data_IF_800162368977
#
_entry.id   IF_800162368977
#
_cell.length_a   1.000
_cell.length_b   1.000
_cell.length_c   1.000
_cell.angle_alpha   90.00
_cell.angle_beta   90.00
_cell.angle_gamma   90.00
#
_symmetry.space_group_name_H-M   'P 1'
#
loop_
_entity.id
_entity.type
_entity.pdbx_description
1 polymer ?
#
# COMPACT_ATOMS: atom_id res chain seq x y z
N UNK A 1 -8.54 -10.96 4.39
CA UNK A 1 -9.72 -11.29 5.81
C UNK A 1 -9.32 -11.47 7.14
N UNK A 2 -8.22 -12.53 7.26
CA UNK A 2 -7.52 -12.58 8.71
C UNK A 2 -7.10 -11.54 8.95
N UNK A 3 -6.67 -10.49 8.38
CA UNK A 3 -5.71 -9.14 8.97
C UNK A 3 -6.86 -7.81 9.07
N UNK A 4 -8.45 -8.37 8.42
CA UNK A 4 -9.31 -7.34 8.61
C UNK A 4 -10.16 -7.73 9.57
N UNK A 5 -10.63 -8.94 9.68
CA UNK A 5 -11.62 -9.37 10.57
C UNK A 5 -11.08 -9.88 11.96
N UNK A 6 -10.22 -10.58 12.05
CA UNK A 6 -9.36 -11.02 13.13
C UNK A 6 -9.10 -10.04 14.20
N UNK A 7 -8.84 -8.68 13.93
CA UNK A 7 -8.41 -7.53 15.10
C UNK A 7 -9.91 -6.58 15.04
N UNK A 8 -10.40 -6.45 14.48
CA UNK A 8 -11.94 -5.57 14.21
C UNK A 8 -13.34 -6.14 14.72
N UNK A 9 -13.68 -7.34 14.05
CA UNK A 9 -15.03 -7.97 14.21
C UNK A 9 -15.30 -8.99 14.64
N UNK A 10 -14.34 -9.84 15.02
CA UNK A 10 -15.25 -11.28 15.68
C UNK A 10 -13.76 -11.94 16.37
N UNK A 11 -13.46 -11.65 17.75
CA UNK A 11 -12.60 -12.47 18.86
C UNK A 11 -13.65 -13.26 19.00
N UNK A 12 -12.99 -14.91 18.54
CA UNK A 12 -13.24 -16.23 19.15
C UNK A 12 -15.14 -16.44 18.63
N UNK A 13 -14.83 -16.27 16.88
CA UNK A 13 -15.92 -17.32 16.55
C UNK A 13 -15.76 -18.26 16.00
N UNK A 14 -16.40 -19.30 15.26
CA UNK A 14 -16.25 -20.34 14.61
C UNK A 14 -15.39 -20.18 13.79
N UNK A 15 -14.34 -21.23 13.03
CA UNK A 15 -13.95 -21.03 11.42
C UNK A 15 -14.81 -21.01 10.49
N UNK A 16 -15.57 -21.58 11.06
CA UNK A 16 -17.27 -21.95 9.44
C UNK A 16 -17.54 -20.42 8.72
N UNK A 17 -17.66 -19.60 10.17
CA UNK A 17 -18.28 -18.26 10.12
C UNK A 17 -17.33 -17.44 9.25
N UNK A 18 -15.84 -17.41 9.17
CA UNK A 18 -14.78 -16.94 8.60
C UNK A 18 -14.54 -17.41 7.00
N UNK A 19 -15.11 -18.73 7.00
CA UNK A 19 -15.21 -19.49 5.26
C UNK A 19 -15.85 -18.69 4.82
N UNK A 20 -17.39 -18.69 5.13
CA UNK A 20 -18.46 -17.92 4.50
C UNK A 20 -18.25 -16.45 4.30
N UNK A 21 -17.89 -15.71 5.14
CA UNK A 21 -17.55 -14.77 5.50
C UNK A 21 -16.33 -14.22 3.97
N UNK A 22 -15.41 -14.84 3.66
CA UNK A 22 -14.28 -15.02 2.90
C UNK A 22 -15.00 -15.46 1.87
N UNK A 23 -15.74 -16.37 2.08
CA UNK A 23 -16.67 -16.70 0.32
C UNK A 23 -17.34 -15.67 -0.44
N UNK A 24 -17.94 -14.61 0.66
CA UNK A 24 -18.67 -13.69 0.19
C UNK A 24 -17.69 -12.76 -0.52
N UNK A 25 -17.06 -12.01 0.32
CA UNK A 25 -15.25 -10.90 0.34
C UNK A 25 -14.73 -11.26 -1.49
N UNK A 26 -14.27 -12.79 -1.30
CA UNK A 26 -13.87 -12.75 -2.88
C UNK A 26 -15.13 -12.99 -3.74
N UNK A 27 -16.26 -13.50 -3.54
CA UNK A 27 -17.56 -13.47 -4.66
C UNK A 27 -17.40 -11.75 -5.33
N UNK A 28 -17.44 -10.85 -3.76
CA UNK A 28 -17.36 -9.78 -4.28
C UNK A 28 -16.55 -8.85 -5.35
N UNK A 29 -15.29 -9.40 -4.94
CA UNK A 29 -13.62 -9.00 -5.15
C UNK A 29 -14.19 -9.43 -6.54
N UNK A 30 -14.80 -10.68 -7.03
CA UNK A 30 -14.29 -11.40 -8.39
C UNK A 30 -15.76 -10.62 -9.26
N UNK A 31 -16.77 -10.66 -9.32
CA UNK A 31 -17.46 -9.43 -9.62
C UNK A 31 -17.04 -8.27 -10.54
N UNK A 32 -16.22 -7.40 -9.16
CA UNK A 32 -15.57 -6.20 -8.75
C UNK A 32 -14.76 -6.00 -10.34
N UNK A 33 -13.73 -6.89 -10.07
CA UNK A 33 -12.54 -7.13 -10.92
C UNK A 33 -13.28 -7.55 -12.71
N UNK A 34 -14.52 -7.98 -12.76
CA UNK A 34 -15.04 -8.67 -13.91
C UNK A 34 -15.94 -7.39 -14.91
N UNK A 35 -16.17 -6.41 -13.42
CA UNK A 35 -16.68 -5.58 -13.98
C UNK A 35 -15.78 -4.01 -14.49
N UNK A 36 -14.48 -4.00 -14.01
CA UNK A 36 -13.69 -3.48 -13.68
C UNK A 36 -13.31 -3.87 -15.58
N UNK A 37 -13.03 -5.29 -15.57
CA UNK A 37 -12.75 -5.64 -17.10
C UNK A 37 -13.37 -5.07 -18.03
N UNK A 38 -14.72 -5.54 -17.68
CA UNK A 38 -15.89 -4.88 -18.73
C UNK A 38 -15.30 -4.09 -19.22
N UNK A 39 -15.46 -2.27 -18.19
CA UNK A 39 -15.37 -1.23 -18.15
C UNK A 39 -14.03 -1.09 -19.31
N UNK A 40 -12.95 -1.54 -18.50
CA UNK A 40 -11.38 -1.72 -19.37
C UNK A 40 -11.36 -1.99 -20.82
N UNK A 41 -12.49 -3.08 -21.56
CA UNK A 41 -12.52 -3.26 -22.89
C UNK A 41 -13.22 -2.64 -23.60
N UNK A 42 -14.06 -1.54 -23.18
CA UNK A 42 -14.26 -0.63 -23.99
C UNK A 42 -13.92 1.05 -23.87
N UNK A 43 -12.53 0.66 -23.12
CA UNK A 43 -11.46 2.08 -23.28
C UNK A 43 -10.11 1.55 -24.41
N UNK A 44 -10.53 1.46 -25.60
CA UNK A 44 -10.01 1.52 -26.53
C UNK A 44 -8.73 2.17 -26.45
N UNK A 45 -7.30 1.39 -26.47
CA UNK A 45 -5.97 1.95 -26.48
C UNK A 45 -4.91 1.95 -25.34
N UNK A 46 -4.55 0.81 -25.42
CA UNK A 46 -3.14 0.71 -24.45
C UNK A 46 -2.83 -0.38 -24.81
N UNK A 47 -1.19 -1.12 -25.37
CA UNK A 47 -1.04 -2.26 -25.50
C UNK A 47 -1.13 -2.93 -24.33
N UNK A 48 -1.84 -4.01 -24.22
CA UNK A 48 -1.57 -5.04 -22.78
C UNK A 48 -0.55 -4.99 -21.97
N UNK A 49 0.67 -5.01 -22.84
CA UNK A 49 1.59 -5.43 -21.83
C UNK A 49 1.72 -3.94 -21.15
N UNK A 50 1.78 -2.17 -21.70
CA UNK A 50 1.55 -1.35 -20.89
C UNK A 50 0.95 -1.16 -19.75
N UNK A 51 -0.36 -1.55 -20.34
CA UNK A 51 -1.58 -2.01 -18.84
C UNK A 51 -0.60 -2.49 -17.69
N UNK A 52 -0.15 -3.45 -18.03
CA UNK A 52 1.04 -5.00 -17.04
C UNK A 52 2.35 -4.13 -16.27
N UNK A 53 2.53 -3.43 -17.19
CA UNK A 53 3.95 -2.35 -16.86
C UNK A 53 3.64 -1.35 -15.75
N UNK A 54 2.37 -0.45 -16.08
CA UNK A 54 2.29 0.35 -15.59
C UNK A 54 1.75 -0.38 -14.04
N UNK A 55 0.32 -0.95 -13.93
CA UNK A 55 0.16 -2.51 -12.71
C UNK A 55 1.59 -1.94 -11.92
N UNK A 56 2.24 -3.35 -12.68
CA UNK A 56 3.57 -3.78 -11.89
C UNK A 56 4.71 -2.82 -11.43
N UNK A 57 4.36 -1.65 -12.09
CA UNK A 57 5.33 -0.39 -11.86
C UNK A 57 4.31 0.47 -10.47
N UNK A 58 3.10 0.61 -10.23
CA UNK A 58 2.19 1.00 -9.35
C UNK A 58 2.26 0.48 -8.09
N UNK A 59 2.07 -1.06 -7.94
CA UNK A 59 2.24 -1.68 -6.96
C UNK A 59 3.24 -2.02 -6.32
N UNK A 60 4.56 -2.05 -7.29
CA UNK A 60 5.82 -2.86 -6.88
C UNK A 60 6.25 -1.79 -6.42
N UNK A 61 5.70 -0.16 -6.83
CA UNK A 61 6.25 1.41 -6.11
C UNK A 61 5.68 1.09 -5.24
N UNK A 62 4.75 1.06 -4.65
CA UNK A 62 3.80 1.47 -3.26
C UNK A 62 4.54 0.19 -2.08
N UNK A 63 4.62 -1.28 -2.63
CA UNK A 63 5.30 -2.35 -1.53
C UNK A 63 6.43 -1.72 -1.51
N UNK A 64 7.32 -1.63 -2.15
CA UNK A 64 8.91 -0.90 -2.17
C UNK A 64 9.12 0.20 -1.26
N UNK A 65 8.39 1.16 -1.65
CA UNK A 65 8.20 2.06 -0.59
C UNK A 65 7.91 1.80 1.05
N UNK A 66 6.95 1.13 0.84
CA UNK A 66 6.30 1.13 2.12
C UNK A 66 7.57 0.09 2.96
N UNK A 67 8.00 -1.04 2.47
CA UNK A 67 9.13 -1.78 3.12
C UNK A 67 10.36 -1.01 3.23
N UNK A 68 10.81 -0.03 2.65
CA UNK A 68 11.76 1.25 2.53
C UNK A 68 11.58 1.91 3.77
N UNK A 69 10.78 2.21 3.55
CA UNK A 69 10.09 3.35 5.12
C UNK A 69 10.17 1.95 6.45
N UNK A 70 9.74 1.07 6.27
CA UNK A 70 9.24 0.09 7.25
C UNK A 70 10.90 0.04 7.48
N UNK A 71 12.37 -0.50 6.42
CA UNK A 71 13.79 -1.24 7.02
C UNK A 71 14.87 0.39 7.34
N UNK A 72 14.61 1.03 6.62
CA UNK A 72 15.18 2.33 6.62
C UNK A 72 14.83 3.54 7.75
N UNK A 73 13.71 2.85 8.24
CA UNK A 73 13.28 4.49 8.73
C UNK A 73 12.51 4.01 10.14
N UNK A 74 13.49 4.12 11.39
CA UNK A 74 13.27 3.97 12.56
C UNK A 74 12.05 4.53 13.36
N UNK A 75 11.80 5.63 12.43
CA UNK A 75 10.43 7.07 12.73
C UNK A 75 9.50 6.97 12.33
N UNK A 76 9.13 6.04 11.52
CA UNK A 76 7.82 6.13 10.34
C UNK A 76 7.08 5.14 11.73
N UNK A 77 5.89 5.66 12.46
CA UNK A 77 5.33 4.79 13.05
C UNK A 77 3.97 4.37 12.22
N UNK A 78 3.34 3.55 12.29
CA UNK A 78 2.00 3.31 11.79
C UNK A 78 1.17 3.73 12.00
N UNK A 79 0.83 5.00 12.82
CA UNK A 79 -0.05 5.86 12.64
C UNK A 79 0.30 6.76 11.76
N UNK A 80 1.67 7.40 11.27
CA UNK A 80 2.22 8.61 10.23
C UNK A 80 1.58 7.31 9.01
N UNK A 81 2.01 6.38 8.88
CA UNK A 81 1.79 5.43 7.55
C UNK A 81 0.62 5.60 7.45
N UNK A 82 -0.73 5.13 8.09
CA UNK A 82 -1.76 5.20 8.25
C UNK A 82 -2.55 6.11 7.68
N UNK A 83 -2.11 7.15 8.01
CA UNK A 83 -2.63 8.99 8.00
C UNK A 83 -2.14 9.27 6.39
N UNK A 84 -1.29 9.38 6.15
CA UNK A 84 -0.31 8.92 5.02
C UNK A 84 -0.83 8.41 3.81
N UNK A 85 -1.39 7.36 4.58
CA UNK A 85 -1.99 6.13 3.00
C UNK A 85 -3.60 6.89 3.05
N UNK A 86 -4.20 7.09 4.12
CA UNK A 86 -5.89 8.09 3.53
C UNK A 86 -5.54 9.19 2.92
N UNK A 87 -4.00 9.84 3.03
CA UNK A 87 -4.27 11.25 2.19
C UNK A 87 -3.97 10.73 0.80
N UNK A 88 -3.12 9.85 0.41
CA UNK A 88 -2.52 9.13 -1.06
C UNK A 88 -3.67 8.60 -1.31
N UNK A 89 -5.04 8.09 -0.93
CA UNK A 89 -5.97 7.42 -1.38
C UNK A 89 -6.88 8.47 -1.69
N UNK A 90 -7.03 9.61 -1.26
CA UNK A 90 -7.81 10.88 -1.12
C UNK A 90 -7.34 11.43 -2.84
N UNK A 91 -5.82 11.48 -2.46
CA UNK A 91 -5.55 12.12 -3.45
C UNK A 91 -5.40 11.41 -5.07
N UNK A 92 -5.13 10.04 -4.90
CA UNK A 92 -5.86 9.29 -5.80
C UNK A 92 -6.94 9.32 -6.77
N UNK A 93 -8.29 9.12 -6.00
CA UNK A 93 -9.80 9.99 -5.89
C UNK A 93 -9.89 11.00 -6.74
N UNK A 94 -9.07 11.89 -6.17
CA UNK A 94 -8.75 13.46 -7.08
C UNK A 94 -8.73 13.11 -8.11
N UNK A 95 -6.90 12.31 -8.78
CA UNK A 95 -6.46 12.03 -9.52
C UNK A 95 -7.72 11.46 -10.85
N UNK A 96 -8.10 10.83 -10.23
CA UNK A 96 -9.09 9.44 -11.28
C UNK A 96 -10.34 10.28 -11.52
N UNK A 97 -11.28 11.24 -10.44
CA UNK A 97 -12.32 11.96 -11.22
C UNK A 97 -11.51 13.44 -12.11
N UNK A 98 -10.17 14.01 -11.97
CA UNK A 98 -9.84 14.67 -13.39
C UNK A 98 -9.84 14.04 -14.65
N UNK A 99 -9.25 12.65 -14.22
CA UNK A 99 -9.60 11.54 -15.54
C UNK A 99 -10.48 10.87 -16.15
N UNK A 100 -11.38 11.21 -15.18
CA UNK A 100 -13.07 11.13 -15.35
C UNK A 100 -13.47 12.05 -16.31
N UNK A 101 -12.84 13.51 -16.15
CA UNK A 101 -13.08 14.48 -16.72
C UNK A 101 -14.40 15.39 -15.90
N UNK A 102 -14.75 14.87 -14.64
CA UNK A 102 -16.00 15.44 -14.05
C UNK A 102 -15.47 16.48 -13.12
N UNK A 103 -14.01 17.03 -13.19
CA UNK A 103 -13.27 18.35 -12.75
C UNK A 103 -13.63 18.92 -13.63
N UNK A 104 -13.40 20.70 -13.33
CA UNK A 104 -13.07 21.89 -13.74
C UNK A 104 -11.93 21.36 -14.81
N UNK A 105 -11.42 21.81 -15.44
CA UNK A 105 -10.26 22.15 -16.51
C UNK A 105 -9.53 22.93 -15.59
N UNK A 106 -9.21 23.93 -14.94
CA UNK A 106 -8.79 24.40 -13.84
C UNK A 106 -8.24 23.87 -12.72
N UNK A 107 -8.57 22.65 -12.28
CA UNK A 107 -8.00 21.74 -11.39
C UNK A 107 -7.58 20.51 -11.30
N UNK A 108 -7.49 20.11 -12.86
CA UNK A 108 -7.67 18.69 -13.88
C UNK A 108 -5.96 19.10 -13.79
N UNK A 109 -4.89 18.27 -13.23
CA UNK A 109 -3.45 18.54 -13.23
C UNK A 109 -3.48 17.30 -14.78
N UNK A 110 -2.64 17.73 -15.52
CA UNK A 110 -2.48 16.94 -16.67
C UNK A 110 -1.44 15.87 -16.82
N UNK A 111 -1.43 15.53 -15.71
CA UNK A 111 -0.90 13.94 -15.49
C UNK A 111 -0.98 13.17 -15.90
N UNK A 112 -0.29 12.77 -17.20
CA UNK A 112 -1.27 11.50 -18.19
C UNK A 112 -0.82 10.24 -17.18
N UNK A 113 -2.19 9.19 -17.70
CA UNK A 113 -1.96 8.08 -16.79
C UNK A 113 -1.07 7.18 -16.28
N UNK A 114 0.32 6.80 -17.37
CA UNK A 114 1.47 6.52 -16.80
C UNK A 114 1.97 7.34 -15.66
N UNK A 115 1.73 8.30 -15.39
CA UNK A 115 2.89 9.09 -14.12
C UNK A 115 1.83 9.16 -12.91
N UNK A 116 0.24 8.82 -12.71
CA UNK A 116 -0.36 8.75 -11.50
C UNK A 116 0.03 8.14 -10.71
N UNK A 117 0.16 6.98 -10.92
CA UNK A 117 1.06 5.51 -10.15
C UNK A 117 2.44 6.63 -9.44
N UNK A 118 3.46 6.71 -10.29
CA UNK A 118 4.59 7.25 -9.54
C UNK A 118 4.59 8.05 -8.91
N UNK A 119 2.92 9.18 -9.26
CA UNK A 119 2.69 10.52 -8.05
C UNK A 119 2.36 10.35 -7.21
N UNK A 120 1.28 9.62 -6.98
CA UNK A 120 0.64 8.91 -5.73
C UNK A 120 1.58 8.44 -4.97
N UNK A 121 2.03 7.53 -5.31
CA UNK A 121 3.35 6.76 -4.42
C UNK A 121 4.44 7.65 -3.96
N UNK A 122 4.86 8.97 -4.67
CA UNK A 122 6.14 9.55 -4.48
C UNK A 122 5.05 10.70 -3.28
N UNK A 123 4.06 10.95 -3.68
CA UNK A 123 3.33 11.74 -2.59
C UNK A 123 2.77 11.14 -1.01
N UNK A 124 2.59 9.31 -1.53
CA UNK A 124 2.28 8.83 -0.28
C UNK A 124 3.90 9.18 0.80
N UNK A 125 4.77 8.55 0.00
CA UNK A 125 6.10 8.54 0.70
C UNK A 125 6.70 9.85 1.87
N UNK A 126 6.78 10.83 0.91
CA UNK A 126 6.21 12.38 1.24
C UNK A 126 5.86 12.85 2.33
N UNK A 127 4.61 12.76 2.60
CA UNK A 127 3.62 13.15 3.20
C UNK A 127 3.71 11.97 4.84
N UNK A 128 4.23 10.40 4.51
CA UNK A 128 4.53 9.89 5.42
C UNK A 128 6.09 10.41 6.12
N UNK A 129 6.55 10.42 5.68
CA UNK A 129 8.00 11.26 5.63
C UNK A 129 7.52 12.89 6.89
N UNK A 130 6.90 13.35 6.12
CA UNK A 130 6.70 15.16 6.67
C UNK A 130 6.03 14.80 8.44
N UNK A 131 4.95 13.62 8.24
CA UNK A 131 4.02 13.39 8.84
C UNK A 131 4.47 12.61 10.36
N UNK A 132 5.68 11.79 10.19
CA UNK A 132 6.69 10.87 10.53
C UNK A 132 7.78 12.50 11.39
N UNK A 133 8.14 13.82 10.93
CA UNK A 133 8.78 14.48 11.24
C UNK A 133 7.91 15.25 12.34
N UNK A 134 6.69 15.49 11.83
CA UNK A 134 5.59 16.48 12.83
C UNK A 134 5.13 15.52 13.77
N UNK A 135 4.78 14.64 14.15
CA UNK A 135 4.33 13.35 14.79
C UNK A 135 4.88 13.01 15.39
N UNK A 136 5.63 13.58 16.74
CA UNK A 136 7.08 12.72 17.05
C UNK A 136 5.47 12.49 18.16
N UNK A 137 5.50 10.78 17.94
CA UNK A 137 5.08 9.88 19.02
C UNK A 137 5.52 8.42 19.20
N UNK A 138 5.21 7.91 20.30
CA UNK A 138 5.84 6.61 20.86
C UNK A 138 6.50 5.68 19.81
N UNK A 139 8.18 5.93 20.10
CA UNK A 139 8.63 4.73 19.47
C UNK A 139 8.39 3.78 20.20
N UNK A 140 7.69 2.37 19.31
CA UNK A 140 7.59 0.77 19.63
C UNK A 140 8.65 0.48 19.94
N UNK A 141 8.73 -0.54 20.48
CA UNK A 141 10.15 -1.36 20.39
C UNK A 141 10.45 -1.54 18.73
N UNK A 142 11.36 -1.47 18.06
CA UNK A 142 11.32 -1.82 16.69
C UNK A 142 12.70 -3.07 16.26
N UNK A 143 13.35 -3.71 17.55
CA UNK A 143 14.11 -4.48 18.02
C UNK A 143 14.15 -5.47 16.79
N UNK A 144 14.97 -5.94 15.99
CA UNK A 144 14.77 -6.62 14.90
C UNK A 144 14.51 -6.44 13.74
N UNK A 145 13.75 -5.27 13.53
CA UNK A 145 12.47 -4.83 12.66
C UNK A 145 13.00 -4.26 11.55
N UNK A 146 14.28 -3.05 11.81
CA UNK A 146 14.93 -1.94 11.14
C UNK A 146 16.30 -2.60 10.85
N UNK A 147 17.13 -2.64 9.45
CA UNK A 147 18.35 -3.02 9.61
C UNK A 147 19.44 -2.48 10.20
N UNK A 148 18.96 -1.49 10.92
CA UNK A 148 19.88 -0.62 12.45
C UNK A 148 19.62 -1.24 13.96
N UNK A 149 18.39 -1.87 13.94
CA UNK A 149 18.07 -2.64 14.97
C UNK A 149 18.51 -4.36 15.05
N UNK A 150 18.95 -5.12 13.93
CA UNK A 150 19.20 -6.25 14.30
C UNK A 150 20.30 -6.34 15.36
N UNK A 151 19.94 -7.63 16.27
CA UNK A 151 21.34 -8.16 16.73
C UNK A 151 21.89 -8.72 15.91
N UNK A 152 23.16 -8.02 16.06
CA UNK A 152 24.64 -8.04 15.69
C UNK A 152 24.81 -10.08 16.46
N UNK A 153 24.83 -10.62 14.94
CA UNK A 153 25.12 -11.84 15.24
C UNK A 153 26.13 -12.48 15.64
N UNK A 154 26.93 -12.69 16.91
CA UNK A 154 27.67 -12.88 17.16
C UNK A 154 28.42 -14.01 16.66
N UNK A 155 29.00 -13.98 15.61
CA UNK A 155 30.15 -15.07 14.44
C UNK A 155 31.03 -15.44 15.99
N UNK A 156 30.07 -16.47 17.18
CA UNK A 156 31.54 -17.34 17.61
C UNK A 156 31.22 -18.58 16.47
N UNK A 157 32.18 -18.51 15.53
CA UNK A 157 32.30 -19.62 14.77
C UNK A 157 33.46 -20.01 16.42
N UNK A 158 33.10 -21.55 16.54
CA UNK A 158 33.52 -22.81 16.70
C UNK A 158 35.11 -22.72 16.89
N UNK A 159 35.87 -22.26 18.33
CA UNK A 159 37.25 -22.71 18.15
C UNK A 159 37.52 -23.81 19.49
N UNK A 160 36.16 -24.21 19.70
CA UNK A 160 36.00 -25.50 20.82
C UNK A 160 35.84 -26.80 20.21
N UNK A 161 36.16 -27.42 18.77
CA UNK A 161 36.04 -28.93 19.11
C UNK A 161 36.89 -28.95 17.37
N UNK A 162 38.14 -29.92 18.17
CA UNK A 162 39.11 -30.59 16.73
C UNK A 162 40.31 -30.35 16.72
#
# INVERSE_FOLDING_TARGET
VIDLMKPYLAKGREDKYYLRSARWVALAVTLLVILGAIVFSRIEKESMNDVSLIVTSIFGGCLMGLFMLGFFTRRVDGTSATIAMGLAILFNIYLGLGALKWLPPSFTLGIHSYWVGATVNGFFIIIALILSFLLRRDTKNLEGLTVWTMPRRAVKATEEDG
#
